data_IF_437273359594
#
_entry.id   IF_437273359594
#
_cell.length_a   1.000
_cell.length_b   1.000
_cell.length_c   1.000
_cell.angle_alpha   90.00
_cell.angle_beta   90.00
_cell.angle_gamma   90.00
#
_symmetry.space_group_name_H-M   'P 1'
#
loop_
_entity.id
_entity.type
_entity.pdbx_description
1 polymer ?
#
# COMPACT_ATOMS: atom_id res chain seq x y z
N UNK A 1 -16.13 8.00 28.05
CA UNK A 1 -16.63 8.84 26.81
C UNK A 1 -15.25 10.03 26.76
N UNK A 2 -14.47 10.30 25.97
CA UNK A 2 -13.99 11.42 25.68
C UNK A 2 -14.95 12.05 24.60
N UNK A 3 -15.52 13.35 25.30
CA UNK A 3 -15.81 14.54 24.51
C UNK A 3 -14.93 15.00 23.85
N UNK A 4 -14.82 14.74 22.56
CA UNK A 4 -14.07 15.68 21.77
C UNK A 4 -15.21 16.62 20.75
N UNK A 5 -14.97 17.71 21.53
CA UNK A 5 -15.94 18.86 21.23
C UNK A 5 -14.46 19.56 20.21
N UNK A 6 -15.47 19.72 19.20
CA UNK A 6 -14.87 20.32 17.92
C UNK A 6 -15.70 21.69 17.70
N UNK A 7 -15.00 22.56 18.08
CA UNK A 7 -15.34 23.90 17.36
C UNK A 7 -15.43 23.93 16.21
N UNK A 8 -16.60 24.47 15.38
CA UNK A 8 -16.37 25.13 13.66
C UNK A 8 -15.80 26.05 14.04
N UNK A 9 -15.26 26.18 12.81
CA UNK A 9 -14.38 27.46 12.14
C UNK A 9 -13.65 26.96 10.97
N UNK A 10 -13.72 26.41 10.10
CA UNK A 10 -13.60 25.70 8.66
C UNK A 10 -14.02 26.81 7.78
N UNK A 11 -13.60 26.73 6.15
CA UNK A 11 -14.43 27.08 5.39
C UNK A 11 -15.90 25.90 4.76
N UNK A 12 -16.52 26.22 5.02
CA UNK A 12 -17.68 25.15 4.92
C UNK A 12 -17.84 24.64 3.62
N UNK A 13 -17.32 23.28 3.42
CA UNK A 13 -17.75 22.37 2.10
C UNK A 13 -19.14 21.83 2.47
N UNK A 14 -19.72 22.49 3.11
CA UNK A 14 -20.90 21.99 3.79
C UNK A 14 -22.12 21.73 1.99
N UNK A 15 -22.03 22.03 1.35
CA UNK A 15 -22.12 21.81 0.02
C UNK A 15 -22.20 20.98 -0.89
N UNK A 16 -20.83 20.26 -1.10
CA UNK A 16 -20.76 18.65 -1.86
C UNK A 16 -21.20 17.70 -1.54
N UNK A 17 -22.18 17.46 -1.86
CA UNK A 17 -23.43 16.17 -1.90
C UNK A 17 -22.39 15.00 -1.95
N UNK A 18 -21.79 14.02 -0.91
CA UNK A 18 -20.83 12.81 -1.23
C UNK A 18 -21.45 11.79 -1.33
N UNK A 19 -23.32 11.79 -1.70
CA UNK A 19 -24.11 10.28 -1.69
C UNK A 19 -23.06 9.26 -2.51
N UNK A 20 -22.72 9.68 -3.70
CA UNK A 20 -22.20 8.42 -4.69
C UNK A 20 -21.56 8.49 -4.42
N UNK A 21 -20.35 8.58 -3.01
CA UNK A 21 -18.90 8.55 -2.49
C UNK A 21 -19.78 7.17 -1.63
N UNK A 22 -20.61 7.93 -0.75
CA UNK A 22 -21.36 6.65 0.33
C UNK A 22 -22.17 5.88 -0.34
N UNK A 23 -22.37 5.63 -1.44
CA UNK A 23 -23.32 4.37 -1.98
C UNK A 23 -22.09 3.75 -2.27
N UNK A 24 -20.64 3.82 -2.91
CA UNK A 24 -19.92 2.97 -3.42
C UNK A 24 -19.10 2.25 -2.09
N UNK A 25 -19.29 3.63 -1.18
CA UNK A 25 -18.76 2.99 -0.06
C UNK A 25 -19.50 2.23 1.04
N UNK A 26 -20.70 2.13 0.08
CA UNK A 26 -22.01 0.65 1.19
C UNK A 26 -22.55 1.65 2.71
N UNK A 27 -21.56 2.43 2.50
CA UNK A 27 -22.12 2.90 4.34
C UNK A 27 -22.37 4.63 3.89
N UNK A 28 -23.42 5.21 5.23
CA UNK A 28 -24.19 6.59 5.17
C UNK A 28 -23.29 6.36 6.55
N UNK A 29 -22.73 7.81 6.78
CA UNK A 29 -21.90 8.74 7.58
C UNK A 29 -23.37 9.21 8.76
N UNK A 30 -23.42 8.83 10.25
CA UNK A 30 -23.76 9.48 11.09
C UNK A 30 -23.66 10.85 11.35
N UNK A 31 -22.63 10.98 11.11
CA UNK A 31 -21.97 12.49 11.42
C UNK A 31 -20.88 12.78 10.09
N UNK A 32 -21.56 13.54 9.37
CA UNK A 32 -21.12 14.18 7.97
C UNK A 32 -19.86 14.68 7.92
N UNK A 33 -19.83 15.20 9.14
CA UNK A 33 -18.54 16.32 9.53
C UNK A 33 -17.02 15.67 9.22
N UNK A 34 -17.15 14.11 9.68
CA UNK A 34 -16.31 13.47 9.83
C UNK A 34 -15.63 12.87 8.72
N UNK A 35 -16.70 12.47 7.50
CA UNK A 35 -16.51 12.34 5.63
C UNK A 35 -15.75 13.75 5.44
N UNK A 36 -16.75 14.97 5.91
CA UNK A 36 -15.97 15.78 5.46
C UNK A 36 -14.19 16.52 5.79
N UNK A 37 -13.86 15.97 6.68
CA UNK A 37 -12.86 16.25 7.58
C UNK A 37 -12.09 15.45 6.88
N UNK A 38 -12.00 13.61 6.65
CA UNK A 38 -11.27 13.31 5.85
C UNK A 38 -11.39 13.36 4.31
N UNK A 39 -12.01 14.17 3.66
CA UNK A 39 -11.88 14.55 2.46
C UNK A 39 -11.70 15.94 2.62
N UNK A 40 -10.87 16.63 3.21
CA UNK A 40 -10.47 17.87 3.47
C UNK A 40 -8.78 17.77 3.67
N UNK A 41 -8.27 17.71 2.21
CA UNK A 41 -6.89 17.78 2.19
C UNK A 41 -5.54 19.00 2.77
N UNK A 42 -5.31 18.79 3.92
CA UNK A 42 -4.36 19.84 4.43
C UNK A 42 -3.82 20.98 3.50
N UNK A 43 -3.75 21.46 2.04
CA UNK A 43 -3.30 22.58 1.49
C UNK A 43 -4.34 22.95 1.27
N UNK A 44 -5.69 22.66 1.53
CA UNK A 44 -6.86 23.86 1.35
C UNK A 44 -6.55 24.76 2.74
N UNK A 45 -6.43 24.79 3.80
CA UNK A 45 -5.95 25.38 4.47
C UNK A 45 -4.87 25.39 5.10
N UNK A 46 -4.03 26.40 5.74
CA UNK A 46 -2.92 26.87 6.44
C UNK A 46 -3.01 26.24 7.90
N UNK A 47 -4.33 26.09 8.34
CA UNK A 47 -4.69 25.83 9.59
C UNK A 47 -4.23 24.96 10.17
N UNK A 48 -3.36 24.85 11.52
CA UNK A 48 -2.85 23.61 12.28
C UNK A 48 -4.35 22.46 12.85
N UNK A 49 -4.92 22.88 12.96
CA UNK A 49 -6.11 22.08 13.18
C UNK A 49 -6.67 21.32 12.01
N UNK A 50 -6.96 21.74 10.47
CA UNK A 50 -7.41 20.99 9.48
C UNK A 50 -5.98 20.27 9.13
N UNK A 51 -5.06 20.25 9.21
CA UNK A 51 -4.07 19.52 8.69
C UNK A 51 -3.84 18.17 10.14
N UNK A 52 -4.18 18.61 11.72
CA UNK A 52 -3.95 17.83 12.25
C UNK A 52 -5.20 16.86 12.04
N UNK A 53 -6.69 17.46 11.75
CA UNK A 53 -7.91 16.52 11.89
C UNK A 53 -7.20 15.47 10.83
N UNK A 54 -7.03 15.72 9.71
CA UNK A 54 -6.83 15.05 8.27
C UNK A 54 -5.86 13.76 8.91
N UNK A 55 -4.54 14.09 9.05
CA UNK A 55 -3.36 13.58 9.72
C UNK A 55 -3.93 12.57 10.75
N UNK A 56 -4.56 13.04 11.74
CA UNK A 56 -4.88 12.10 12.48
C UNK A 56 -6.26 10.44 12.11
N UNK A 57 -7.14 11.38 11.45
CA UNK A 57 -7.79 10.40 10.62
C UNK A 57 -7.45 9.43 9.89
N UNK A 58 -5.88 9.69 8.95
CA UNK A 58 -5.04 9.07 7.93
C UNK A 58 -4.27 7.93 8.94
N UNK A 59 -3.80 8.38 10.07
CA UNK A 59 -2.86 7.53 10.74
C UNK A 59 -4.28 6.29 11.37
N UNK A 60 -5.09 6.88 11.86
CA UNK A 60 -6.00 5.98 12.24
C UNK A 60 -6.48 4.82 11.47
N UNK A 61 -6.92 5.38 10.28
CA UNK A 61 -7.38 4.34 9.10
C UNK A 61 -5.61 3.70 8.40
N UNK A 62 -4.76 4.25 8.36
CA UNK A 62 -3.73 2.95 8.25
C UNK A 62 -3.62 1.88 8.69
N UNK A 63 -3.66 1.87 10.44
CA UNK A 63 -3.68 0.97 11.42
C UNK A 63 -5.29 -0.22 11.38
N UNK A 64 -6.50 0.68 11.08
CA UNK A 64 -7.86 -0.24 10.69
C UNK A 64 -7.25 -0.82 9.58
N UNK A 65 -6.84 -0.32 8.58
CA UNK A 65 -6.71 -0.92 7.02
C UNK A 65 -5.55 -2.72 7.32
N UNK A 66 -4.54 -2.36 8.07
CA UNK A 66 -3.36 -3.15 8.35
C UNK A 66 -4.23 -4.24 9.17
N UNK A 67 -4.96 -4.13 10.15
CA UNK A 67 -5.50 -4.96 11.37
C UNK A 67 -6.27 -5.60 10.32
N UNK A 68 -7.63 -4.87 9.53
CA UNK A 68 -8.29 -5.94 8.52
C UNK A 68 -7.44 -6.73 7.57
N UNK A 69 -6.89 -5.93 7.32
CA UNK A 69 -6.11 -7.15 6.20
C UNK A 69 -5.23 -8.42 7.41
N UNK A 70 -4.90 -7.94 8.15
CA UNK A 70 -4.24 -8.65 8.59
C UNK A 70 -4.91 -10.30 9.17
N UNK A 71 -6.51 -9.93 9.71
CA UNK A 71 -7.43 -10.98 10.40
C UNK A 71 -7.73 -11.03 8.94
N UNK A 72 -8.00 -10.84 8.07
CA UNK A 72 -8.35 -11.86 6.86
C UNK A 72 -7.48 -12.63 6.33
N UNK A 73 -5.81 -12.13 6.51
CA UNK A 73 -5.00 -13.45 5.92
C UNK A 73 -4.52 -14.08 6.77
N UNK A 74 -4.55 -14.16 7.94
CA UNK A 74 -4.74 -14.81 9.27
C UNK A 74 -5.60 -15.84 9.32
N UNK A 75 -6.88 -15.26 8.90
CA UNK A 75 -7.87 -16.91 8.52
C UNK A 75 -7.82 -17.40 7.37
N UNK A 76 -7.61 -16.89 6.35
CA UNK A 76 -7.91 -17.46 4.77
C UNK A 76 -6.72 -18.00 4.57
N UNK A 77 -5.79 -17.92 5.23
CA UNK A 77 -4.06 -18.38 5.04
C UNK A 77 -3.62 -19.18 6.20
N UNK A 78 -4.03 -20.01 6.79
CA UNK A 78 -3.81 -20.88 7.69
C UNK A 78 -2.72 -21.75 7.63
N UNK A 79 -1.59 -21.58 6.74
CA UNK A 79 -0.71 -22.77 6.53
C UNK A 79 0.09 -22.13 5.79
N UNK A 80 0.06 -20.47 5.74
CA UNK A 80 1.27 -19.17 5.32
C UNK A 80 1.92 -19.13 6.28
N UNK A 81 3.52 -18.91 5.95
CA UNK A 81 4.08 -18.38 7.29
C UNK A 81 4.12 -17.34 7.28
N UNK A 82 4.88 -16.62 8.50
CA UNK A 82 4.10 -15.29 8.39
C UNK A 82 5.01 -14.11 7.87
N UNK A 83 6.20 -14.43 7.12
CA UNK A 83 6.81 -13.70 6.31
C UNK A 83 6.19 -13.69 4.91
N UNK A 84 5.37 -14.60 4.83
CA UNK A 84 4.27 -14.47 3.38
C UNK A 84 3.31 -13.73 3.82
N UNK A 85 2.44 -13.87 4.95
CA UNK A 85 1.57 -13.20 5.62
C UNK A 85 1.95 -11.56 5.01
N UNK A 86 2.68 -11.24 6.03
CA UNK A 86 3.27 -10.04 6.15
C UNK A 86 3.96 -9.15 4.87
N UNK A 87 4.22 -10.00 3.98
CA UNK A 87 4.52 -9.18 2.52
C UNK A 87 2.73 -8.83 1.77
N UNK A 88 2.09 -9.93 2.07
CA UNK A 88 1.14 -10.21 1.10
C UNK A 88 -0.06 -9.23 2.07
N UNK A 89 -0.03 -8.57 3.36
CA UNK A 89 -0.24 -7.00 3.80
C UNK A 89 0.22 -6.12 3.50
N UNK A 90 1.54 -5.94 3.37
CA UNK A 90 2.12 -4.98 3.07
C UNK A 90 1.46 -4.82 1.48
N UNK A 91 1.54 -5.13 0.99
CA UNK A 91 1.26 -5.19 -0.75
C UNK A 91 -0.26 -4.86 -0.86
N UNK A 92 -1.35 -5.53 -0.35
CA UNK A 92 -2.42 -4.86 -0.47
C UNK A 92 -3.01 -3.55 0.45
N UNK A 93 -2.21 -3.10 1.48
CA UNK A 93 -2.32 -2.20 1.66
C UNK A 93 -0.95 -0.88 1.34
N UNK A 94 -0.05 -1.14 0.59
CA UNK A 94 0.60 -0.32 -0.50
C UNK A 94 -0.15 0.59 -0.91
N UNK A 95 0.79 1.84 -0.76
CA UNK A 95 0.14 3.23 -1.21
C UNK A 95 -0.16 3.14 -2.53
N UNK A 96 0.79 2.34 -3.26
CA UNK A 96 0.29 2.41 -4.72
C UNK A 96 -1.27 1.14 -5.16
N UNK A 97 -1.66 0.60 -4.13
CA UNK A 97 -2.74 -0.38 -4.10
C UNK A 97 -4.05 0.66 -3.88
N UNK A 98 -3.97 1.16 -2.40
CA UNK A 98 -4.53 2.14 -1.59
C UNK A 98 -5.41 3.45 -2.94
N UNK A 99 -4.42 4.19 -3.34
CA UNK A 99 -4.63 4.66 -4.19
C UNK A 99 -5.33 4.30 -5.30
N UNK A 100 -5.37 3.05 -6.41
CA UNK A 100 -6.26 2.27 -7.24
C UNK A 100 -7.26 2.27 -6.51
N UNK A 101 -7.48 1.67 -5.48
CA UNK A 101 -9.14 1.38 -4.79
C UNK A 101 -9.48 2.92 -4.34
N UNK A 102 -9.16 4.45 -3.91
CA UNK A 102 -9.29 5.13 -3.71
C UNK A 102 -10.18 6.09 -5.05
N UNK A 103 -9.20 5.62 -6.56
CA UNK A 103 -9.50 5.90 -7.78
C UNK A 103 -10.82 5.14 -7.97
N UNK A 104 -11.09 4.17 -7.67
CA UNK A 104 -12.09 3.36 -7.85
C UNK A 104 -13.45 3.96 -7.32
N UNK A 105 -13.21 4.46 -6.11
CA UNK A 105 -14.42 4.83 -5.20
C UNK A 105 -14.55 5.94 -5.68
N UNK A 106 -13.53 7.03 -6.74
CA UNK A 106 -13.73 8.70 -6.81
C UNK A 106 -13.55 9.43 -5.66
N UNK A 107 -12.32 8.93 -4.95
CA UNK A 107 -12.21 10.06 -4.09
C UNK A 107 -11.51 11.48 -4.80
N UNK A 108 -10.93 11.23 -5.93
CA UNK A 108 -10.98 12.44 -7.12
C UNK A 108 -11.33 13.11 -7.26
N UNK A 109 -12.90 13.09 -7.21
CA UNK A 109 -14.03 14.02 -7.37
C UNK A 109 -14.45 14.44 -6.21
N UNK A 110 -14.13 13.89 -5.23
CA UNK A 110 -14.64 14.46 -3.89
C UNK A 110 -13.64 14.99 -3.02
N UNK A 111 -12.74 14.92 -3.07
CA UNK A 111 -11.45 15.18 -1.97
C UNK A 111 -11.26 17.00 -2.81
N UNK A 112 -11.17 17.98 -1.43
CA UNK A 112 -10.66 18.92 -1.42
C UNK A 112 -9.24 19.26 -1.26
N UNK A 113 -9.24 20.02 -2.25
CA UNK A 113 -7.57 20.31 -2.70
C UNK A 113 -7.31 22.14 -2.48
N UNK A 114 -6.35 22.71 -2.09
CA UNK A 114 -6.26 23.77 -2.22
C UNK A 114 -5.81 24.55 -3.29
N UNK A 115 -5.52 25.70 -3.69
CA UNK A 115 -5.76 26.43 -5.56
C UNK A 115 -4.22 25.76 -5.73
N UNK A 116 -3.52 25.71 -5.14
CA UNK A 116 -1.67 25.22 -5.28
C UNK A 116 -1.48 23.57 -5.25
N UNK A 117 -2.10 23.34 -4.54
CA UNK A 117 -2.42 21.64 -5.01
C UNK A 117 -3.11 21.13 -6.22
N UNK A 118 -4.00 21.85 -6.43
CA UNK A 118 -5.09 21.47 -7.32
C UNK A 118 -4.31 21.69 -8.96
N UNK A 119 -3.89 22.81 -8.94
CA UNK A 119 -2.89 23.64 -9.82
C UNK A 119 -1.65 22.53 -10.20
N UNK A 120 -1.08 21.94 -9.15
CA UNK A 120 0.10 21.02 -9.47
C UNK A 120 -0.03 19.09 -9.41
N UNK A 121 -1.80 19.56 -9.83
CA UNK A 121 -2.38 18.04 -10.12
C UNK A 121 -2.26 16.96 -8.86
N UNK A 122 -2.08 17.65 -7.95
CA UNK A 122 -2.71 17.07 -6.57
C UNK A 122 -3.99 15.87 -6.56
N UNK A 123 -5.02 16.12 -7.52
CA UNK A 123 -5.90 15.21 -7.70
C UNK A 123 -5.45 14.21 -8.24
N UNK A 124 -4.63 14.01 -8.74
CA UNK A 124 -4.39 12.83 -10.06
C UNK A 124 -3.10 12.09 -9.30
N UNK A 125 -2.64 12.69 -7.90
CA UNK A 125 -1.48 11.73 -7.01
C UNK A 125 -2.00 10.92 -6.62
N UNK A 126 -1.41 9.72 -6.78
CA UNK A 126 -1.48 8.45 -6.16
C UNK A 126 -1.85 8.03 -4.77
N UNK A 127 -0.31 9.10 -4.22
CA UNK A 127 -0.12 9.48 -2.57
C UNK A 127 -1.34 10.25 -2.07
N UNK A 128 -2.12 11.38 -2.29
CA UNK A 128 -2.70 11.66 -1.97
C UNK A 128 -3.99 11.32 -1.57
N UNK A 129 -4.41 10.10 -2.92
CA UNK A 129 -5.92 9.17 -2.77
C UNK A 129 -5.64 8.56 -1.84
N UNK A 130 -4.37 7.80 -1.46
CA UNK A 130 -4.18 6.53 -0.46
C UNK A 130 -4.13 7.19 0.76
N UNK A 131 -3.94 8.23 1.02
CA UNK A 131 -3.78 8.63 2.51
C UNK A 131 -5.33 9.35 2.86
N UNK A 132 -6.03 9.94 1.24
CA UNK A 132 -7.66 9.57 1.50
C UNK A 132 -8.20 8.86 1.90
N UNK A 133 -7.59 8.00 1.13
CA UNK A 133 -8.37 6.42 1.42
C UNK A 133 -7.96 6.17 2.60
N UNK A 134 -6.92 5.96 3.55
CA UNK A 134 -6.87 5.62 4.82
C UNK A 134 -7.46 6.72 5.47
N UNK A 135 -7.95 8.10 5.95
CA UNK A 135 -8.40 9.19 6.52
C UNK A 135 -9.51 8.86 6.18
N UNK A 136 -10.44 8.44 5.31
CA UNK A 136 -12.15 7.62 5.32
C UNK A 136 -12.10 6.40 5.55
N UNK A 137 -11.37 5.64 6.26
CA UNK A 137 -11.51 4.74 6.91
C UNK A 137 -11.07 4.71 8.58
N UNK A 138 -10.92 5.63 8.29
CA UNK A 138 -10.27 6.21 10.01
C UNK A 138 -11.43 6.92 10.33
N UNK A 139 -12.49 7.91 9.75
CA UNK A 139 -13.65 8.49 9.98
C UNK A 139 -14.65 7.62 10.03
N UNK A 140 -14.58 6.45 9.47
CA UNK A 140 -15.51 5.92 9.01
C UNK A 140 -15.64 4.98 10.41
N UNK A 141 -14.35 4.70 10.81
CA UNK A 141 -14.26 3.72 12.10
C UNK A 141 -14.97 4.66 13.72
N UNK A 142 -14.57 5.70 13.75
CA UNK A 142 -15.41 6.83 14.67
C UNK A 142 -16.34 6.97 14.76
N UNK A 143 -17.04 7.15 13.27
CA UNK A 143 -18.76 6.95 12.77
C UNK A 143 -19.33 6.37 13.13
N UNK A 144 -18.82 5.23 13.59
CA UNK A 144 -19.73 3.50 13.77
C UNK A 144 -18.53 2.72 14.70
N UNK A 145 -17.81 1.97 13.97
CA UNK A 145 -17.04 1.21 15.09
C UNK A 145 -15.77 0.21 13.77
N UNK A 146 -15.04 -0.61 14.79
CA UNK A 146 -13.96 -1.15 13.98
C UNK A 146 -14.79 -2.21 12.95
N UNK A 147 -15.67 -3.05 13.40
CA UNK A 147 -16.27 -4.36 12.70
C UNK A 147 -16.84 -3.80 11.13
N UNK A 148 -17.49 -2.69 11.50
CA UNK A 148 -18.09 -1.61 10.13
C UNK A 148 -17.37 -1.07 9.47
N UNK A 149 -16.01 -0.75 9.61
CA UNK A 149 -15.10 -0.71 8.80
C UNK A 149 -14.18 -1.41 8.24
N UNK A 150 -13.94 -2.42 9.23
CA UNK A 150 -13.31 -3.59 8.95
C UNK A 150 -14.20 -4.02 7.57
N UNK A 151 -15.73 -4.33 7.28
CA UNK A 151 -16.32 -4.96 6.31
C UNK A 151 -16.11 -4.52 4.92
N UNK A 152 -16.36 -2.66 5.11
CA UNK A 152 -16.27 -2.24 3.96
C UNK A 152 -14.88 -2.05 3.78
N UNK A 153 -13.69 -2.06 4.23
CA UNK A 153 -12.52 -2.56 4.03
C UNK A 153 -12.11 -3.11 3.29
N UNK A 154 -12.84 -4.59 3.41
CA UNK A 154 -12.82 -5.77 2.75
C UNK A 154 -13.26 -5.92 1.41
N UNK A 155 -14.40 -5.33 1.73
CA UNK A 155 -15.07 -6.05 0.15
C UNK A 155 -14.65 -4.53 -0.59
N UNK A 156 -14.47 -3.21 -0.26
CA UNK A 156 -13.53 -2.71 -1.04
C UNK A 156 -12.50 -3.22 -2.05
N UNK A 157 -11.31 -3.69 -1.02
CA UNK A 157 -10.36 -4.49 -1.25
C UNK A 157 -10.20 -5.99 -1.82
N UNK A 158 -11.79 -6.70 -1.49
CA UNK A 158 -11.59 -7.91 -2.18
C UNK A 158 -10.86 -8.35 -3.29
N UNK A 159 -11.05 -7.64 -4.53
CA UNK A 159 -10.00 -8.25 -5.52
C UNK A 159 -8.77 -8.20 -5.41
N UNK A 160 -8.23 -7.01 -4.28
CA UNK A 160 -6.89 -7.13 -4.24
C UNK A 160 -6.47 -7.96 -2.94
N UNK A 161 -7.57 -8.85 -2.32
CA UNK A 161 -6.94 -10.22 -0.99
C UNK A 161 -7.15 -11.46 -2.00
N UNK A 162 -7.82 -11.89 -3.16
CA UNK A 162 -8.29 -12.74 -3.81
C UNK A 162 -7.10 -13.03 -4.71
N UNK A 163 -6.66 -11.69 -5.38
CA UNK A 163 -5.23 -11.51 -5.96
C UNK A 163 -3.96 -11.97 -5.37
N UNK A 164 -4.01 -11.89 -3.77
CA UNK A 164 -3.19 -11.60 -2.91
C UNK A 164 -3.02 -13.28 -2.39
N UNK A 165 -4.80 -14.38 -2.48
CA UNK A 165 -4.74 -15.59 -1.97
C UNK A 165 -4.20 -16.26 -2.92
N UNK A 166 -4.66 -15.97 -4.42
CA UNK A 166 -4.71 -17.12 -5.51
C UNK A 166 -2.77 -16.52 -6.20
N UNK A 167 -2.02 -15.57 -6.01
CA UNK A 167 -1.24 -15.97 -6.20
C UNK A 167 0.27 -15.40 -5.21
N UNK A 168 0.23 -16.14 -3.90
CA UNK A 168 0.68 -15.96 -2.86
C UNK A 168 2.65 -15.80 -3.45
N UNK A 169 3.19 -16.20 -4.23
CA UNK A 169 4.03 -16.56 -4.55
C UNK A 169 4.57 -14.93 -5.77
N UNK A 170 3.97 -14.19 -5.76
CA UNK A 170 4.73 -13.33 -6.23
C UNK A 170 5.56 -12.73 -5.36
N UNK A 171 6.43 -13.88 -5.40
CA UNK A 171 7.70 -13.70 -4.50
C UNK A 171 8.52 -12.11 -4.41
N UNK A 172 8.89 -11.59 -3.79
CA UNK A 172 10.02 -10.42 -3.73
C UNK A 172 11.15 -11.18 -3.52
N UNK A 173 11.98 -12.25 -3.87
CA UNK A 173 12.83 -12.80 -4.27
C UNK A 173 14.15 -12.35 -3.86
N UNK A 174 14.00 -11.22 -4.23
CA UNK A 174 15.40 -9.75 -3.83
C UNK A 174 15.13 -9.57 -1.98
N UNK A 175 14.25 -9.16 -1.74
CA UNK A 175 14.21 -9.24 -0.37
C UNK A 175 14.01 -10.68 0.38
N UNK A 176 13.24 -11.68 0.13
CA UNK A 176 13.87 -12.86 0.79
C UNK A 176 15.34 -13.26 0.74
N UNK A 177 16.08 -13.35 -0.27
CA UNK A 177 16.85 -13.14 -0.51
C UNK A 177 18.19 -12.68 0.44
N UNK A 178 17.81 -11.28 0.53
CA UNK A 178 18.47 -10.15 1.63
C UNK A 178 18.34 -10.82 2.98
N UNK A 179 17.23 -10.79 3.01
CA UNK A 179 16.80 -11.43 4.96
C UNK A 179 17.67 -12.33 5.18
N UNK A 180 17.38 -13.86 3.98
CA UNK A 180 18.16 -15.43 4.60
C UNK A 180 19.67 -14.71 4.79
N UNK A 181 20.40 -13.93 3.65
CA UNK A 181 21.50 -13.58 3.86
C UNK A 181 22.89 -12.87 4.95
N UNK A 182 21.07 -11.85 5.16
CA UNK A 182 21.45 -10.67 6.20
C UNK A 182 21.76 -11.14 7.60
N UNK A 183 21.19 -12.56 7.38
CA UNK A 183 21.04 -13.47 9.14
C UNK A 183 22.10 -14.07 9.36
N UNK A 184 22.71 -14.45 8.42
CA UNK A 184 23.92 -15.21 8.04
C UNK A 184 25.52 -14.14 8.20
N UNK A 185 25.80 -13.17 7.14
CA UNK A 185 26.13 -12.34 7.29
C UNK A 185 25.62 -10.85 7.28
N UNK A 186 26.35 -10.34 7.89
CA UNK A 186 25.57 -8.12 7.67
C UNK A 186 26.12 -7.23 6.57
N UNK A 187 25.69 -8.59 5.44
CA UNK A 187 26.27 -7.85 3.92
C UNK A 187 24.95 -8.20 2.91
N UNK A 188 25.03 -7.11 2.26
CA UNK A 188 24.14 -6.97 1.41
C UNK A 188 24.32 -7.50 -0.11
N UNK A 189 23.09 -8.27 -0.45
CA UNK A 189 23.96 -9.12 -2.15
C UNK A 189 23.46 -8.13 -3.03
N UNK A 190 24.42 -8.37 -4.08
CA UNK A 190 24.73 -7.08 -5.10
C UNK A 190 24.40 -7.62 -6.25
N UNK A 191 23.56 -6.92 -7.44
CA UNK A 191 23.34 -7.57 -8.93
C UNK A 191 23.93 -6.88 -9.94
N UNK A 192 24.33 -7.25 -10.60
CA UNK A 192 25.25 -6.50 -12.17
C UNK A 192 24.60 -7.18 -13.32
N UNK A 193 23.71 -6.18 -13.67
CA UNK A 193 22.70 -6.78 -15.15
C UNK A 193 23.48 -5.71 -16.18
N UNK A 194 22.97 -6.47 -17.66
CA UNK A 194 23.48 -6.34 -18.82
C UNK A 194 22.63 -6.74 -19.78
N UNK A 195 22.82 -5.50 -20.15
CA UNK A 195 21.50 -5.38 -21.40
C UNK A 195 22.03 -6.73 -22.51
N UNK A 196 21.89 -7.53 -23.33
CA UNK A 196 21.79 -8.46 -23.83
C UNK A 196 21.36 -8.22 -25.55
N UNK A 197 19.83 -8.03 -25.30
CA UNK A 197 18.51 -8.72 -26.29
C UNK A 197 18.50 -7.51 -27.15
N UNK A 198 17.89 -7.24 -28.25
CA UNK A 198 17.14 -6.28 -28.78
C UNK A 198 15.68 -5.70 -28.03
N UNK A 199 15.17 -4.63 -27.98
CA UNK A 199 14.21 -3.78 -27.35
C UNK A 199 12.86 -4.95 -27.29
N UNK A 200 12.81 -5.28 -27.99
CA UNK A 200 11.40 -6.06 -28.22
C UNK A 200 11.27 -7.63 -27.09
N UNK A 201 12.43 -7.91 -26.64
CA UNK A 201 12.83 -9.47 -26.00
C UNK A 201 12.54 -9.18 -25.04
N UNK A 202 12.11 -10.32 -24.75
CA UNK A 202 11.23 -11.16 -23.17
C UNK A 202 12.87 -11.34 -22.48
N UNK A 203 13.94 -11.90 -22.37
CA UNK A 203 15.28 -11.73 -21.96
C UNK A 203 16.25 -10.74 -22.88
N UNK A 204 15.52 -9.86 -22.83
CA UNK A 204 16.59 -8.18 -22.97
C UNK A 204 17.88 -7.75 -22.23
N UNK A 205 17.40 -8.11 -20.98
CA UNK A 205 18.27 -8.16 -19.49
C UNK A 205 18.99 -9.21 -19.30
N UNK A 206 20.22 -9.52 -18.74
CA UNK A 206 20.68 -10.57 -18.11
C UNK A 206 21.33 -10.05 -16.55
N UNK A 207 21.27 -10.50 -15.18
CA UNK A 207 21.50 -10.18 -14.16
C UNK A 207 22.48 -11.59 -13.30
N UNK A 208 23.52 -11.42 -12.21
CA UNK A 208 23.74 -12.35 -11.78
C UNK A 208 23.72 -11.29 -10.30
N UNK A 209 23.11 -12.30 -9.49
CA UNK A 209 23.72 -11.74 -7.99
C UNK A 209 24.42 -12.63 -6.94
N UNK A 210 25.61 -11.63 -6.91
CA UNK A 210 26.29 -11.94 -5.80
C UNK A 210 26.48 -11.91 -4.70
N UNK A 211 26.82 -12.44 -3.85
CA UNK A 211 27.14 -12.20 -1.91
C UNK A 211 28.78 -12.49 -1.80
N UNK A 212 29.15 -12.14 -0.61
CA UNK A 212 30.12 -12.68 -0.25
C UNK A 212 31.39 -12.79 -1.44
N UNK A 213 31.68 -11.43 -2.52
CA UNK A 213 32.40 -11.91 -3.78
C UNK A 213 31.78 -12.78 -4.42
N UNK A 214 31.09 -13.77 -4.26
CA UNK A 214 30.59 -14.97 -5.39
C UNK A 214 29.34 -14.70 -5.85
N UNK A 215 29.43 -15.14 -7.08
CA UNK A 215 27.96 -15.30 -7.70
C UNK A 215 27.33 -16.47 -7.01
N UNK A 216 25.46 -16.38 -6.94
CA UNK A 216 24.94 -16.76 -6.22
C UNK A 216 23.89 -17.58 -6.65
N UNK A 217 23.62 -16.97 -7.92
CA UNK A 217 22.16 -17.00 -9.02
C UNK A 217 22.40 -16.25 -10.15
N UNK A 218 21.65 -16.48 -11.56
CA UNK A 218 21.70 -15.54 -12.67
C UNK A 218 20.16 -15.87 -12.50
N UNK A 219 19.86 -14.54 -13.58
CA UNK A 219 18.30 -14.77 -14.23
C UNK A 219 18.48 -13.74 -15.35
N UNK A 220 17.31 -13.61 -16.52
CA UNK A 220 17.19 -12.69 -17.37
C UNK A 220 15.62 -12.24 -17.35
N UNK A 221 15.70 -11.28 -18.29
CA UNK A 221 14.00 -10.56 -18.09
C UNK A 221 13.86 -9.45 -19.07
N UNK A 222 12.84 -9.17 -19.84
CA UNK A 222 12.38 -8.02 -20.19
C UNK A 222 12.78 -6.51 -19.37
N UNK A 223 13.47 -6.38 -18.53
CA UNK A 223 13.69 -5.39 -17.88
C UNK A 223 14.66 -5.75 -16.79
N UNK A 224 15.99 -4.65 -16.44
CA UNK A 224 16.48 -4.77 -15.46
C UNK A 224 16.40 -5.40 -13.80
N UNK A 225 14.70 -4.68 -13.21
CA UNK A 225 13.93 -5.48 -12.85
C UNK A 225 14.08 -6.50 -12.68
N UNK A 226 13.02 -7.00 -13.90
CA UNK A 226 12.55 -8.78 -13.93
C UNK A 226 13.84 -9.26 -13.78
N UNK A 227 15.64 -9.17 -14.83
CA UNK A 227 16.26 -10.12 -14.85
C UNK A 227 16.75 -10.39 -13.38
N UNK A 228 17.17 -9.12 -12.45
CA UNK A 228 17.36 -9.37 -10.62
C UNK A 228 16.58 -9.78 -10.10
N UNK A 229 14.85 -9.64 -10.61
CA UNK A 229 13.97 -10.86 -9.47
C UNK A 229 14.33 -12.19 -9.76
N UNK A 230 14.31 -12.58 -11.34
CA UNK A 230 14.96 -13.87 -11.79
C UNK A 230 16.12 -14.36 -11.02
N UNK A 231 16.96 -13.13 -10.88
CA UNK A 231 18.30 -14.22 -10.63
C UNK A 231 18.57 -14.06 -8.66
N UNK A 232 17.53 -13.61 -7.96
CA UNK A 232 17.21 -13.68 -7.08
C UNK A 232 16.46 -15.16 -6.63
N UNK A 233 15.93 -15.32 -7.51
CA UNK A 233 14.73 -16.54 -7.30
C UNK A 233 16.12 -18.08 -7.89
N UNK A 234 16.64 -17.66 -8.56
CA UNK A 234 17.71 -18.56 -9.15
C UNK A 234 18.64 -19.47 -7.94
N UNK A 235 18.96 -18.17 -7.62
CA UNK A 235 19.51 -17.97 -5.67
C UNK A 235 18.96 -19.09 -4.76
N UNK A 236 17.84 -18.66 -4.77
CA UNK A 236 17.00 -18.79 -3.20
C UNK A 236 16.61 -20.43 -3.62
N UNK A 237 16.26 -20.71 -5.10
CA UNK A 237 16.18 -22.20 -5.64
C UNK A 237 17.35 -23.39 -5.53
N UNK A 238 18.79 -22.58 -5.72
CA UNK A 238 19.77 -22.99 -5.86
C UNK A 238 20.66 -23.74 -4.40
N UNK A 239 20.45 -22.15 -3.53
CA UNK A 239 20.64 -22.19 -2.19
C UNK A 239 22.51 -22.22 -2.24
N UNK A 240 22.91 -21.73 -3.58
CA UNK A 240 24.72 -21.62 -3.57
C UNK A 240 25.48 -21.47 -2.58
N UNK A 241 24.52 -20.55 -1.31
CA UNK A 241 25.15 -20.24 -0.62
C UNK A 241 25.93 -20.69 1.02
N UNK A 242 25.12 -22.11 0.75
CA UNK A 242 25.02 -23.05 1.81
C UNK A 242 26.06 -23.74 1.47
N UNK A 243 27.19 -23.71 0.61
CA UNK A 243 28.56 -24.19 0.02
C UNK A 243 29.36 -23.35 0.08
N UNK A 244 29.46 -22.63 0.61
CA UNK A 244 30.38 -21.67 0.32
C UNK A 244 31.13 -21.77 1.78
N UNK A 245 32.45 -21.45 2.11
CA UNK A 245 33.25 -21.65 3.08
C UNK A 245 33.02 -20.43 3.23
N UNK A 246 32.33 -20.38 4.59
CA UNK A 246 32.24 -18.09 5.00
C UNK A 246 33.84 -18.06 5.99
#
# INVERSE_FOLDING_TARGET
RLELHFRNGGPSISGMNHTALEDKLGYRFNNPDLLVQALTHPSTDSKPETRRAYERLEFLGDAILQLAVTQYLYHHMPQSPEGELTQLRARTVSRANLGKYGFILGLDKHIALGKGEERAGGRGKNSIIANTFESVFGAMSLDSDYETAKAVALRVLHEALDSAASHPKEINPKGELQAILQDILPETPSYETEEKGPRDAENRFESRVFWHGHAIGAGSGASKRKAEVAAAADALDARAWLRMTL
#
